data_IF_108097840687
#
_entry.id   IF_108097840687
#
_cell.length_a   1.000
_cell.length_b   1.000
_cell.length_c   1.000
_cell.angle_alpha   90.00
_cell.angle_beta   90.00
_cell.angle_gamma   90.00
#
_symmetry.space_group_name_H-M   'P 1'
#
loop_
_entity.id
_entity.type
_entity.pdbx_description
1 polymer ?
#
# COMPACT_ATOMS: atom_id res chain seq x y z
N UNK A 1 45.32 -35.05 -2.10
CA UNK A 1 44.11 -34.24 -1.64
C UNK A 1 42.78 -33.11 -2.26
N UNK A 2 41.77 -33.83 -2.56
CA UNK A 2 41.40 -33.66 -3.42
C UNK A 2 39.62 -33.50 -2.65
N UNK A 3 39.51 -32.02 -2.51
CA UNK A 3 38.71 -31.36 -1.38
C UNK A 3 37.22 -31.18 -2.35
N UNK A 4 36.00 -32.00 -1.69
CA UNK A 4 34.79 -31.41 -2.52
C UNK A 4 34.08 -30.57 -1.88
N UNK A 5 33.60 -29.32 -2.74
CA UNK A 5 33.47 -28.24 -1.86
C UNK A 5 31.39 -28.83 -2.55
N UNK A 6 30.57 -28.27 -1.42
CA UNK A 6 29.56 -28.50 -1.13
C UNK A 6 28.76 -27.12 -1.42
N UNK A 7 28.16 -26.87 -2.33
CA UNK A 7 27.42 -25.54 -2.58
C UNK A 7 26.17 -25.47 -1.83
N UNK A 8 26.12 -25.04 -0.92
CA UNK A 8 24.13 -24.66 -0.60
C UNK A 8 24.04 -23.45 -1.72
N UNK A 9 22.60 -24.16 -1.93
CA UNK A 9 21.91 -23.35 -2.61
C UNK A 9 20.81 -22.78 -1.37
N UNK A 10 20.81 -21.12 -1.26
CA UNK A 10 20.18 -20.27 -0.48
C UNK A 10 18.91 -20.51 -1.34
N UNK A 11 17.70 -20.67 -1.04
CA UNK A 11 16.21 -20.10 -2.03
C UNK A 11 16.11 -18.54 -2.11
N UNK A 12 15.99 -17.99 -2.70
CA UNK A 12 16.42 -16.52 -2.84
C UNK A 12 14.47 -16.25 -2.82
N UNK A 13 14.44 -15.70 -1.60
CA UNK A 13 13.13 -15.38 -1.46
C UNK A 13 12.40 -14.18 -2.59
N UNK A 14 11.64 -14.63 -3.28
CA UNK A 14 11.03 -14.46 -4.43
C UNK A 14 10.36 -13.00 -4.08
N UNK A 15 10.46 -12.24 -4.72
CA UNK A 15 10.35 -10.73 -4.65
C UNK A 15 8.72 -10.36 -4.75
N UNK A 16 8.72 -10.33 -3.20
CA UNK A 16 7.43 -9.93 -2.95
C UNK A 16 6.18 -9.03 -3.83
N UNK A 17 5.20 -9.49 -4.75
CA UNK A 17 4.67 -8.53 -5.49
C UNK A 17 4.54 -7.42 -4.33
N UNK A 18 4.52 -6.59 -4.60
CA UNK A 18 4.24 -5.23 -4.44
C UNK A 18 3.03 -4.82 -4.76
N UNK A 19 1.51 -5.31 -4.48
CA UNK A 19 0.67 -4.97 -4.79
C UNK A 19 0.17 -3.53 -4.73
N UNK A 20 0.47 -2.10 -5.58
CA UNK A 20 0.05 -1.33 -5.35
C UNK A 20 -1.07 -0.68 -4.52
N UNK A 21 -1.27 -0.01 -3.40
CA UNK A 21 -2.06 0.10 -2.05
C UNK A 21 -3.27 0.65 -2.76
N UNK A 22 -4.51 -0.40 -2.06
CA UNK A 22 -5.74 -0.46 -2.74
C UNK A 22 -6.74 0.80 -2.12
N UNK A 23 -6.45 1.67 -2.48
CA UNK A 23 -6.94 3.12 -1.83
C UNK A 23 -8.40 3.17 -2.27
N UNK A 24 -9.44 3.30 -1.32
CA UNK A 24 -10.67 2.78 -1.45
C UNK A 24 -11.55 4.54 -2.18
N UNK A 25 -12.06 4.24 -3.31
CA UNK A 25 -12.89 4.75 -4.37
C UNK A 25 -14.55 5.22 -4.01
N UNK A 26 -14.74 4.18 -3.05
CA UNK A 26 -16.27 4.12 -3.13
C UNK A 26 -16.53 5.06 -1.64
N UNK A 27 -17.75 5.37 -1.33
CA UNK A 27 -17.94 5.73 0.13
C UNK A 27 -18.85 4.89 1.01
N UNK A 28 -18.60 4.07 1.76
CA UNK A 28 -18.88 3.43 2.96
C UNK A 28 -20.09 3.67 3.30
N UNK A 29 -20.29 4.44 3.85
CA UNK A 29 -21.75 4.95 3.87
C UNK A 29 -22.95 5.05 2.54
N UNK A 30 -22.44 5.30 1.40
CA UNK A 30 -23.42 5.45 0.30
C UNK A 30 -23.18 5.09 -1.19
N UNK A 31 -21.46 4.84 -1.29
CA UNK A 31 -20.75 4.11 -2.25
C UNK A 31 -20.69 4.94 -3.34
N UNK A 32 -21.06 5.96 -3.31
CA UNK A 32 -20.93 7.20 -4.26
C UNK A 32 -19.02 7.32 -4.19
N UNK A 33 -18.55 7.91 -5.38
CA UNK A 33 -17.38 8.35 -5.36
C UNK A 33 -16.61 9.04 -4.18
N UNK A 34 -15.03 8.68 -3.95
CA UNK A 34 -14.63 9.59 -3.31
C UNK A 34 -13.39 10.29 -3.71
N UNK A 35 -13.41 12.05 -4.12
CA UNK A 35 -12.05 13.16 -4.15
C UNK A 35 -11.39 12.99 -3.07
N UNK A 36 -9.96 13.09 -3.54
CA UNK A 36 -8.70 13.32 -2.60
C UNK A 36 -8.96 14.44 -2.11
N UNK A 37 -8.76 14.89 -1.38
CA UNK A 37 -8.76 16.01 -0.36
C UNK A 37 -7.56 16.71 0.04
N UNK A 38 -6.45 15.67 0.54
CA UNK A 38 -5.16 15.70 1.31
C UNK A 38 -4.56 14.68 1.63
N UNK A 39 -3.12 14.81 0.88
CA UNK A 39 -2.55 13.56 1.78
C UNK A 39 -1.71 14.27 2.64
N UNK A 40 -1.93 13.48 3.51
CA UNK A 40 -0.63 13.61 4.74
C UNK A 40 0.50 12.90 5.02
N UNK A 41 1.98 13.45 4.25
CA UNK A 41 3.20 12.02 4.39
C UNK A 41 3.09 12.24 5.72
N UNK A 42 3.01 10.67 6.20
CA UNK A 42 4.09 9.93 7.37
C UNK A 42 5.85 9.38 7.08
N UNK A 43 5.85 8.72 8.42
CA UNK A 43 7.15 8.42 8.25
C UNK A 43 7.68 7.07 7.26
N UNK A 44 6.33 6.04 7.36
CA UNK A 44 6.61 4.94 6.63
C UNK A 44 4.88 4.69 5.84
N UNK A 45 4.02 5.51 5.69
CA UNK A 45 2.85 5.17 5.28
C UNK A 45 2.87 6.88 4.94
N UNK A 46 1.49 7.24 3.54
CA UNK A 46 0.80 8.19 3.25
C UNK A 46 -0.58 8.29 4.38
N UNK A 47 -1.04 9.53 4.71
CA UNK A 47 -2.84 9.17 5.50
C UNK A 47 -3.07 10.36 4.09
N UNK A 48 -4.60 9.55 3.59
CA UNK A 48 -5.14 9.74 2.32
C UNK A 48 -6.46 10.38 2.67
N UNK A 49 -6.60 11.58 3.15
CA UNK A 49 -8.07 12.11 3.13
C UNK A 49 -8.89 12.56 2.15
N UNK A 50 -9.95 12.15 2.24
CA UNK A 50 -11.32 11.85 0.88
C UNK A 50 -12.51 12.30 0.93
N UNK A 51 -13.32 12.80 0.29
CA UNK A 51 -14.64 13.73 0.55
C UNK A 51 -15.70 12.69 -0.47
N UNK A 52 -16.47 12.11 -0.01
CA UNK A 52 -17.96 11.69 -0.69
C UNK A 52 -18.55 12.69 -1.85
N UNK A 53 -18.34 12.32 -3.04
CA UNK A 53 -19.40 13.78 -3.94
C UNK A 53 -20.39 13.68 -3.92
N UNK A 54 -21.61 12.56 -3.04
CA UNK A 54 -22.77 12.46 -2.89
C UNK A 54 -23.03 12.97 -1.49
N UNK A 55 -22.92 12.05 -0.78
CA UNK A 55 -23.10 12.57 0.76
C UNK A 55 -21.98 13.21 1.90
N UNK A 56 -21.13 13.95 1.18
CA UNK A 56 -19.77 15.10 1.98
C UNK A 56 -19.47 14.45 3.15
N UNK A 57 -19.23 13.36 3.00
CA UNK A 57 -18.73 12.31 4.25
C UNK A 57 -17.26 12.35 3.96
N UNK A 58 -16.32 12.35 5.03
CA UNK A 58 -15.06 12.24 4.68
C UNK A 58 -14.33 11.49 5.51
N UNK A 59 -13.41 10.71 4.44
CA UNK A 59 -12.92 9.60 5.12
C UNK A 59 -11.56 9.19 4.88
N UNK A 60 -10.89 7.96 5.22
CA UNK A 60 -9.07 8.15 5.73
C UNK A 60 -9.04 6.92 5.04
N UNK A 61 -7.94 6.59 4.12
CA UNK A 61 -7.04 5.13 4.03
C UNK A 61 -5.36 5.90 4.52
N UNK A 62 -4.93 4.64 5.05
CA UNK A 62 -3.67 4.44 5.12
C UNK A 62 -2.88 3.49 3.77
N UNK A 63 -1.92 4.36 3.12
CA UNK A 63 -1.37 3.63 1.94
C UNK A 63 -0.17 3.42 2.40
N UNK A 64 0.55 2.53 2.35
CA UNK A 64 2.25 1.64 2.84
C UNK A 64 2.85 2.70 1.95
N UNK A 65 4.00 3.25 2.03
CA UNK A 65 4.92 3.78 1.08
C UNK A 65 6.10 2.39 1.24
N UNK A 66 6.51 1.88 0.17
CA UNK A 66 7.42 1.02 0.06
C UNK A 66 8.69 1.91 1.11
N UNK A 67 9.52 1.40 2.19
CA UNK A 67 10.48 1.85 2.17
C UNK A 67 11.62 2.22 1.75
N UNK A 68 12.12 3.43 1.37
CA UNK A 68 13.13 3.67 0.32
C UNK A 68 14.50 2.75 1.00
#
# INVERSE_FOLDING_TARGET
MTGNAVVALVPQPEPELVWPPQVRTSCPDCAAELELLRVIPGRAAEYWTMRCVDCGGIHMDIVDTPRA
#
